data_IF_963835185584
#
_entry.id   IF_963835185584
#
_cell.length_a   1.000
_cell.length_b   1.000
_cell.length_c   1.000
_cell.angle_alpha   90.00
_cell.angle_beta   90.00
_cell.angle_gamma   90.00
#
_symmetry.space_group_name_H-M   'P 1'
#
loop_
_entity.id
_entity.type
_entity.pdbx_description
1 polymer ?
#
# COMPACT_ATOMS: atom_id res chain seq x y z
N UNK A 1 13.24 8.10 26.87
CA UNK A 1 12.49 8.34 25.55
C UNK A 1 12.59 6.98 24.34
N UNK A 2 11.34 6.37 23.56
CA UNK A 2 11.09 5.68 23.30
C UNK A 2 11.19 5.42 21.59
N UNK A 3 12.27 5.04 21.12
CA UNK A 3 12.49 5.50 19.48
C UNK A 3 11.47 4.44 18.74
N UNK A 4 10.95 4.75 17.93
CA UNK A 4 9.61 4.17 17.12
C UNK A 4 10.92 3.23 16.19
N UNK A 5 11.19 4.29 15.18
CA UNK A 5 12.76 4.02 14.36
C UNK A 5 14.09 3.87 14.93
N UNK A 6 15.13 3.34 14.76
CA UNK A 6 16.15 3.29 15.24
C UNK A 6 17.30 2.93 14.26
N UNK A 7 17.77 4.04 13.65
CA UNK A 7 18.92 3.61 12.73
C UNK A 7 18.62 2.89 11.60
N UNK A 8 17.38 3.23 10.65
CA UNK A 8 16.58 2.09 9.40
C UNK A 8 17.42 2.84 8.44
N UNK A 9 18.19 2.28 7.44
CA UNK A 9 18.26 2.19 6.30
C UNK A 9 17.81 1.48 5.38
N UNK A 10 16.41 1.64 4.90
CA UNK A 10 16.56 0.48 3.12
C UNK A 10 16.45 1.22 2.03
N UNK A 11 16.54 0.33 1.04
CA UNK A 11 15.45 0.58 -0.01
C UNK A 11 14.30 -0.48 -0.72
N UNK A 12 13.89 0.21 -1.31
CA UNK A 12 12.92 -0.85 -1.99
C UNK A 12 12.69 -0.88 -3.65
N UNK A 13 13.09 -1.96 -4.12
CA UNK A 13 13.22 -2.00 -5.72
C UNK A 13 11.84 -1.88 -6.05
N UNK A 14 11.92 -0.92 -7.76
CA UNK A 14 10.67 -0.63 -8.74
C UNK A 14 10.36 -1.71 -8.96
N UNK A 15 9.29 -1.94 -9.49
CA UNK A 15 8.46 -3.39 -9.44
C UNK A 15 8.63 -4.44 -8.47
N UNK A 16 8.98 -4.33 -7.39
CA UNK A 16 8.57 -5.10 -6.38
C UNK A 16 7.35 -5.19 -4.98
N UNK A 17 7.59 -6.17 -5.19
CA UNK A 17 6.73 -6.62 -3.60
C UNK A 17 7.28 -6.37 -2.81
N UNK A 18 7.17 -5.50 -1.49
CA UNK A 18 7.77 -5.65 -0.09
C UNK A 18 6.90 -5.63 0.95
N UNK A 19 6.89 -6.69 1.72
CA UNK A 19 6.18 -7.10 2.87
C UNK A 19 6.77 -6.28 4.11
N UNK A 20 6.46 -5.75 4.89
CA UNK A 20 6.77 -5.12 6.34
C UNK A 20 6.39 -6.16 7.41
N UNK A 21 7.27 -6.91 8.31
CA UNK A 21 6.56 -7.64 9.38
C UNK A 21 7.18 -7.14 10.62
N UNK A 22 6.83 -8.10 12.01
CA UNK A 22 7.36 -8.28 13.05
C UNK A 22 6.17 -7.84 14.09
N UNK A 23 6.46 -7.56 15.08
CA UNK A 23 5.64 -8.01 16.12
C UNK A 23 4.77 -6.21 16.26
N UNK A 24 3.69 -6.33 17.38
CA UNK A 24 2.74 -4.72 17.63
C UNK A 24 4.07 -3.55 18.39
N UNK A 25 3.96 -2.76 18.12
CA UNK A 25 5.08 -1.85 18.43
C UNK A 25 6.62 -1.74 17.74
N UNK A 26 6.83 -2.48 17.11
CA UNK A 26 8.07 -2.75 16.52
C UNK A 26 8.40 -1.73 15.68
N UNK A 27 7.57 -0.46 15.19
CA UNK A 27 8.11 0.71 14.06
C UNK A 27 7.29 0.35 12.90
N UNK A 28 7.00 -0.37 12.39
CA UNK A 28 6.59 -1.02 11.42
C UNK A 28 5.13 0.38 10.23
N UNK A 29 4.27 0.98 11.11
CA UNK A 29 3.02 1.65 10.97
C UNK A 29 4.13 2.76 10.88
N UNK A 30 5.15 3.31 12.12
CA UNK A 30 5.51 4.92 12.00
C UNK A 30 6.68 4.28 10.62
N UNK A 31 7.31 3.32 10.59
CA UNK A 31 8.05 3.46 9.21
C UNK A 31 7.12 4.03 8.07
N UNK A 32 6.16 3.12 7.75
CA UNK A 32 5.18 3.50 6.94
C UNK A 32 4.87 4.56 6.59
N UNK A 33 4.22 5.16 7.68
CA UNK A 33 4.00 6.70 7.86
C UNK A 33 5.04 7.36 6.89
N UNK A 34 6.67 7.26 7.73
CA UNK A 34 7.37 8.12 7.41
C UNK A 34 7.65 7.72 5.87
N UNK A 35 7.54 6.41 5.35
CA UNK A 35 7.73 6.51 4.19
C UNK A 35 6.60 7.02 3.15
N UNK A 36 5.37 7.13 3.68
CA UNK A 36 4.69 7.49 2.78
C UNK A 36 4.32 9.22 2.97
N UNK A 37 5.64 9.97 3.34
CA UNK A 37 5.38 11.33 4.32
C UNK A 37 4.11 11.99 4.90
N UNK A 38 3.74 10.59 5.48
CA UNK A 38 2.63 11.25 6.47
C UNK A 38 2.81 11.27 8.03
N UNK A 39 4.17 11.08 8.03
CA UNK A 39 5.13 11.92 9.51
C UNK A 39 6.25 12.35 8.87
N UNK A 40 6.91 12.88 9.70
CA UNK A 40 8.57 13.39 9.38
C UNK A 40 9.43 12.62 10.54
N UNK A 41 10.63 12.25 9.61
CA UNK A 41 11.57 11.62 10.66
C UNK A 41 12.35 12.59 11.83
N UNK A 42 12.66 12.23 13.08
CA UNK A 42 13.25 13.10 13.92
C UNK A 42 14.77 13.29 12.81
N UNK A 43 15.21 12.57 12.48
CA UNK A 43 16.42 12.36 11.36
C UNK A 43 16.44 11.35 10.16
N UNK A 44 17.29 12.09 9.42
CA UNK A 44 17.76 11.12 8.11
C UNK A 44 16.73 11.41 6.82
N UNK A 45 16.60 10.99 5.44
CA UNK A 45 15.90 10.98 4.98
C UNK A 45 15.36 10.43 3.79
N UNK A 46 14.11 10.55 3.16
CA UNK A 46 13.30 9.66 2.61
C UNK A 46 13.34 9.97 0.99
N UNK A 47 13.38 9.46 0.02
CA UNK A 47 13.03 9.53 -1.29
C UNK A 47 12.45 8.93 -2.13
N UNK A 48 11.08 9.57 -2.52
CA UNK A 48 10.58 8.24 -3.67
C UNK A 48 10.61 9.02 -5.40
N UNK A 49 11.25 8.05 -5.86
CA UNK A 49 12.25 7.86 -7.09
C UNK A 49 13.33 9.12 -6.27
N UNK A 50 14.17 9.89 -7.98
CA UNK A 50 14.99 11.28 -6.78
C UNK A 50 14.84 12.22 -5.78
N UNK A 51 13.14 12.14 -5.40
CA UNK A 51 13.21 13.45 -4.70
C UNK A 51 12.80 13.14 -2.91
N UNK A 52 14.30 13.75 -2.80
CA UNK A 52 13.94 13.94 -1.56
C UNK A 52 12.53 14.67 -0.46
N UNK A 53 11.91 13.87 -0.15
CA UNK A 53 10.30 13.89 0.35
C UNK A 53 10.50 15.02 1.96
N UNK A 54 11.51 14.44 2.24
CA UNK A 54 11.84 15.04 3.88
C UNK A 54 12.25 16.40 3.77
N UNK A 55 12.64 17.31 2.27
CA UNK A 55 13.12 18.56 2.20
C UNK A 55 11.92 19.30 1.64
N UNK A 56 10.63 18.73 1.57
CA UNK A 56 9.52 19.19 0.58
C UNK A 56 8.55 20.03 1.75
N UNK A 57 8.11 21.01 1.83
CA UNK A 57 7.08 22.07 2.44
C UNK A 57 5.35 21.12 1.92
N UNK A 58 4.80 21.44 2.92
CA UNK A 58 3.88 20.86 3.01
C UNK A 58 2.83 20.76 1.78
N UNK A 59 2.74 21.59 1.09
CA UNK A 59 2.03 22.06 -0.17
C UNK A 59 2.79 21.23 -1.05
N UNK A 60 4.27 21.01 -0.99
CA UNK A 60 4.46 20.03 -2.25
C UNK A 60 4.47 18.69 -1.67
N UNK A 61 4.63 18.64 -1.03
CA UNK A 61 4.47 17.25 -0.07
C UNK A 61 2.92 16.64 -0.16
N UNK A 62 2.05 17.21 -0.18
CA UNK A 62 0.86 17.06 -0.16
C UNK A 62 0.50 16.46 -1.61
N UNK A 63 1.22 17.91 -3.20
CA UNK A 63 1.24 17.25 -4.44
C UNK A 63 1.58 16.11 -4.30
N UNK A 64 3.02 15.33 -3.82
CA UNK A 64 4.09 14.62 -4.10
C UNK A 64 2.93 13.31 -3.75
N UNK A 65 2.24 13.16 -2.55
CA UNK A 65 1.39 12.23 -1.73
C UNK A 65 0.62 11.67 -2.99
N UNK A 66 -0.34 12.96 -3.63
CA UNK A 66 -1.67 12.68 -3.95
C UNK A 66 -0.91 12.40 -5.80
N UNK A 67 0.23 12.29 -6.34
CA UNK A 67 0.26 11.70 -7.94
C UNK A 67 1.22 11.01 -7.75
N UNK A 68 1.98 10.50 -7.05
CA UNK A 68 3.21 9.42 -6.40
C UNK A 68 3.21 8.02 -5.61
N UNK A 69 1.82 8.45 -4.92
CA UNK A 69 1.80 7.26 -3.46
C UNK A 69 0.28 6.84 -3.71
N UNK A 70 0.42 5.58 -3.92
CA UNK A 70 -1.12 5.10 -3.88
C UNK A 70 -1.53 5.17 -2.15
N UNK A 71 -2.65 4.68 -1.81
CA UNK A 71 -2.85 4.24 -0.44
C UNK A 71 -3.80 3.04 -0.11
N UNK A 72 -3.51 2.14 0.11
CA UNK A 72 -4.30 0.95 0.70
C UNK A 72 -4.43 0.61 2.19
N UNK A 73 -5.67 0.84 3.11
CA UNK A 73 -5.69 0.87 4.51
C UNK A 73 -6.66 -0.69 4.98
N UNK A 74 -6.31 -0.92 6.03
CA UNK A 74 -7.05 -1.60 6.49
C UNK A 74 -9.28 -1.39 6.39
N UNK A 75 -9.13 -0.23 6.56
CA UNK A 75 -10.74 0.00 6.67
C UNK A 75 -11.04 0.67 5.59
N UNK A 76 -10.55 0.67 4.31
CA UNK A 76 -10.68 0.98 2.95
C UNK A 76 -10.66 2.14 2.75
N UNK A 77 -11.38 3.30 3.76
CA UNK A 77 -11.31 4.53 3.61
C UNK A 77 -11.74 4.99 2.50
N UNK A 78 -12.92 4.49 2.25
CA UNK A 78 -13.93 4.97 0.97
C UNK A 78 -14.46 6.53 1.26
N UNK A 79 -15.03 7.09 0.74
CA UNK A 79 -15.98 8.24 0.97
C UNK A 79 -17.00 8.02 0.79
N UNK A 80 -17.91 7.45 2.24
CA UNK A 80 -19.41 7.09 2.21
C UNK A 80 -20.37 7.66 1.19
N UNK A 81 -20.07 8.27 0.65
CA UNK A 81 -21.51 9.45 0.39
C UNK A 81 -21.20 9.20 -1.16
N UNK A 82 -19.49 8.78 -1.72
CA UNK A 82 -19.60 8.59 -2.93
C UNK A 82 -19.86 6.86 -3.32
N UNK A 83 -20.08 6.67 -4.81
CA UNK A 83 -20.34 5.62 -5.02
C UNK A 83 -18.61 5.02 -5.77
N UNK A 84 -18.77 4.10 -6.08
CA UNK A 84 -17.26 3.12 -6.33
C UNK A 84 -16.59 4.09 -7.09
N UNK A 85 -17.36 4.62 -8.44
CA UNK A 85 -16.61 5.31 -9.11
C UNK A 85 -16.41 6.28 -8.95
N UNK A 86 -16.96 7.21 -8.28
CA UNK A 86 -16.44 8.87 -7.97
C UNK A 86 -15.24 8.43 -6.72
N UNK A 87 -15.30 7.25 -5.90
CA UNK A 87 -13.81 6.88 -4.97
C UNK A 87 -12.72 6.43 -5.71
N UNK A 88 -12.83 5.93 -6.52
CA UNK A 88 -11.97 5.59 -7.24
C UNK A 88 -11.29 6.83 -8.43
N UNK A 89 -12.08 7.95 -8.65
CA UNK A 89 -11.96 8.91 -9.53
C UNK A 89 -11.10 10.11 -8.65
N UNK A 90 -11.30 9.67 -7.07
CA UNK A 90 -10.92 10.85 -6.15
C UNK A 90 -9.77 11.27 -6.30
N UNK A 91 -8.52 10.85 -6.91
CA UNK A 91 -7.02 11.33 -6.58
C UNK A 91 -7.16 12.35 -8.01
N UNK A 92 -7.58 11.78 -9.39
CA UNK A 92 -7.74 12.67 -10.59
C UNK A 92 -8.79 14.22 -10.32
N UNK A 93 -9.75 14.01 -9.88
CA UNK A 93 -10.42 15.11 -9.36
C UNK A 93 -9.70 16.16 -8.38
N UNK A 94 -9.23 15.69 -7.36
CA UNK A 94 -8.09 16.26 -6.48
C UNK A 94 -7.35 16.96 -7.45
N UNK A 95 -6.54 16.23 -8.21
CA UNK A 95 -5.61 16.93 -8.97
C UNK A 95 -6.19 17.68 -10.05
N UNK A 96 -7.38 17.98 -10.45
CA UNK A 96 -7.95 18.75 -11.59
C UNK A 96 -7.83 18.08 -12.60
N UNK A 97 -7.52 16.65 -13.10
CA UNK A 97 -6.92 16.01 -14.06
C UNK A 97 -7.91 14.94 -14.30
N UNK A 98 -8.46 15.18 -15.86
CA UNK A 98 -9.45 14.36 -16.47
C UNK A 98 -8.67 12.31 -16.39
N UNK A 99 -9.32 11.47 -15.96
CA UNK A 99 -9.06 9.87 -16.15
C UNK A 99 -8.49 9.61 -17.69
N UNK A 100 -7.57 8.87 -17.70
CA UNK A 100 -7.62 8.17 -19.17
C UNK A 100 -8.81 6.69 -19.07
N UNK A 101 -9.42 6.78 -20.11
CA UNK A 101 -10.48 5.98 -20.15
C UNK A 101 -9.85 4.60 -19.94
N UNK A 102 -9.13 4.57 -20.77
CA UNK A 102 -8.23 3.14 -21.25
C UNK A 102 -7.72 2.67 -19.79
N UNK A 103 -7.12 3.48 -18.96
CA UNK A 103 -6.45 2.94 -18.18
C UNK A 103 -7.35 2.34 -16.75
N UNK A 104 -8.70 3.46 -16.83
CA UNK A 104 -9.66 3.03 -15.57
C UNK A 104 -10.47 1.69 -15.98
N UNK A 105 -10.78 1.66 -17.17
CA UNK A 105 -11.35 0.50 -17.78
C UNK A 105 -10.20 -0.52 -17.86
N UNK A 106 -9.27 -0.98 -17.71
CA UNK A 106 -8.29 -2.06 -17.66
C UNK A 106 -8.52 -2.00 -16.04
N UNK A 107 -8.01 -1.20 -14.77
CA UNK A 107 -8.09 -1.23 -13.69
C UNK A 107 -9.45 -1.91 -13.21
N UNK A 108 -10.41 -1.32 -13.62
CA UNK A 108 -12.08 -1.62 -13.26
C UNK A 108 -12.43 -3.25 -13.60
N UNK A 109 -11.72 -3.36 -14.95
CA UNK A 109 -11.62 -5.08 -15.09
C UNK A 109 -11.07 -5.96 -14.75
N UNK A 110 -9.65 -5.13 -14.42
CA UNK A 110 -8.73 -6.07 -14.00
C UNK A 110 -9.14 -6.96 -12.32
N UNK A 111 -9.60 -5.93 -11.63
CA UNK A 111 -10.33 -5.85 -10.59
C UNK A 111 -11.53 -6.62 -10.00
N UNK A 112 -12.44 -7.20 -11.46
CA UNK A 112 -13.46 -7.24 -11.56
C UNK A 112 -14.39 -6.40 -10.86
N UNK A 113 -14.31 -5.58 -10.63
CA UNK A 113 -15.84 -4.42 -10.12
C UNK A 113 -16.32 -3.51 -10.63
N UNK A 114 -16.51 -3.45 -12.52
CA UNK A 114 -17.10 -2.85 -13.30
C UNK A 114 -18.85 -3.13 -12.98
N UNK A 115 -19.10 -4.22 -12.45
CA UNK A 115 -20.77 -4.00 -11.94
C UNK A 115 -21.20 -3.38 -10.19
N UNK A 116 -19.99 -3.07 -9.70
CA UNK A 116 -20.18 -1.93 -8.77
C UNK A 116 -20.21 -0.55 -8.91
N UNK A 117 -19.67 -0.25 -10.03
CA UNK A 117 -19.21 1.66 -9.95
C UNK A 117 -20.09 2.20 -9.57
N UNK A 118 -21.52 1.92 -9.85
CA UNK A 118 -22.57 2.77 -9.12
C UNK A 118 -22.47 2.79 -7.51
N UNK A 119 -22.43 1.78 -6.98
CA UNK A 119 -23.06 1.14 -5.56
C UNK A 119 -22.05 2.15 -4.49
N UNK A 120 -22.48 2.38 -3.80
CA UNK A 120 -22.18 3.22 -2.47
C UNK A 120 -21.24 1.94 -1.73
N UNK A 121 -20.74 2.74 -0.83
CA UNK A 121 -19.27 1.18 -0.04
C UNK A 121 -20.60 0.74 1.18
N UNK A 122 -21.59 1.11 1.36
CA UNK A 122 -22.58 0.18 2.23
C UNK A 122 -23.77 -0.77 1.16
N UNK A 123 -23.59 -0.81 0.22
CA UNK A 123 -24.02 -1.37 -0.73
C UNK A 123 -22.84 -2.76 -0.88
N UNK A 124 -21.72 -2.86 -0.89
CA UNK A 124 -20.47 -3.28 -1.19
C UNK A 124 -20.06 -3.93 -0.11
N UNK A 125 -19.56 -5.75 -0.22
CA UNK A 125 -18.75 -6.71 0.93
C UNK A 125 -17.57 -5.47 0.96
N UNK A 126 -17.21 -6.07 2.45
CA UNK A 126 -15.08 -6.04 2.39
C UNK A 126 -14.39 -6.08 1.30
N UNK A 127 -14.21 -7.08 1.06
CA UNK A 127 -13.74 -7.51 -0.13
C UNK A 127 -13.92 -6.93 -1.44
N UNK A 128 -15.03 -6.26 -1.87
CA UNK A 128 -15.57 -5.01 -3.08
C UNK A 128 -15.17 -4.07 -2.49
N UNK A 129 -15.16 -3.27 -1.53
CA UNK A 129 -15.01 -1.95 -0.70
C UNK A 129 -12.99 -1.94 -0.55
N UNK A 130 -12.49 -3.11 -0.67
CA UNK A 130 -11.23 -3.24 -0.75
C UNK A 130 -10.45 -3.29 -2.30
N UNK A 131 -11.22 -3.80 -3.38
CA UNK A 131 -10.97 -3.54 -4.59
C UNK A 131 -11.16 -2.90 -5.30
N UNK A 132 -12.20 -1.45 -4.48
CA UNK A 132 -12.74 -0.30 -4.64
C UNK A 132 -10.98 0.48 -4.34
N UNK A 133 -10.76 0.62 -3.09
CA UNK A 133 -9.74 1.43 -2.71
C UNK A 133 -8.59 0.79 -3.33
N UNK A 134 -7.74 -0.45 -4.16
CA UNK A 134 -7.02 -1.05 -4.81
C UNK A 134 -7.29 0.06 -6.13
N UNK A 135 -8.38 -0.26 -6.33
CA UNK A 135 -9.07 0.93 -7.82
C UNK A 135 -8.33 2.15 -7.41
N UNK A 136 -8.51 2.49 -6.77
CA UNK A 136 -8.37 4.01 -5.98
C UNK A 136 -6.86 4.16 -6.20
N UNK A 137 -6.24 3.84 -5.52
CA UNK A 137 -4.57 3.69 -5.74
C UNK A 137 -3.69 3.67 -6.85
N UNK A 138 -4.21 2.76 -7.40
CA UNK A 138 -3.56 2.35 -8.85
C UNK A 138 -4.23 3.82 -9.92
N UNK A 139 -5.37 4.66 -9.95
CA UNK A 139 -5.64 5.53 -10.49
C UNK A 139 -4.91 6.51 -11.28
N UNK A 140 -3.82 6.99 -10.16
CA UNK A 140 -3.12 8.12 -10.47
C UNK A 140 -1.78 7.51 -11.06
N UNK A 141 -1.25 6.57 -11.49
CA UNK A 141 0.13 6.06 -11.78
C UNK A 141 0.57 5.87 -10.72
N UNK A 142 0.65 5.79 -9.41
CA UNK A 142 1.74 6.40 -8.53
C UNK A 142 3.14 5.94 -8.95
N UNK A 143 4.23 6.15 -8.18
CA UNK A 143 5.42 5.52 -7.84
C UNK A 143 5.83 4.45 -6.87
N UNK A 144 4.96 4.06 -5.69
CA UNK A 144 4.35 2.87 -5.02
C UNK A 144 3.02 2.94 -4.19
N UNK A 145 2.99 1.85 -4.11
CA UNK A 145 1.68 1.31 -3.36
C UNK A 145 2.09 1.07 -2.32
N UNK A 146 1.59 2.38 -1.05
CA UNK A 146 1.44 1.24 0.63
C UNK A 146 0.38 1.30 0.84
N UNK A 147 0.17 -0.42 1.54
CA UNK A 147 -1.05 -1.00 2.24
C UNK A 147 -0.25 -1.53 3.62
N UNK A 148 -1.59 -0.38 4.38
CA UNK A 148 -1.76 -0.95 5.55
C UNK A 148 -2.21 -2.10 6.35
N UNK A 149 -2.23 -3.33 6.41
CA UNK A 149 -2.70 -4.22 6.86
C UNK A 149 -4.04 -4.94 5.85
N UNK A 150 -4.03 -4.57 4.48
CA UNK A 150 -4.62 -4.04 3.39
C UNK A 150 -5.84 -5.56 3.40
N UNK A 151 -5.50 -6.78 3.94
CA UNK A 151 -6.87 -7.56 4.27
C UNK A 151 -7.34 -8.20 5.72
N UNK A 152 -6.61 -7.27 6.88
CA UNK A 152 -7.23 -7.35 8.06
C UNK A 152 -8.47 -7.39 8.54
N UNK A 153 -9.38 -6.75 7.70
CA UNK A 153 -10.64 -6.79 7.73
C UNK A 153 -11.33 -7.76 6.78
N UNK A 154 -10.96 -8.89 6.24
CA UNK A 154 -12.02 -9.66 5.12
C UNK A 154 -11.47 -10.72 6.10
N UNK A 155 -12.71 -11.93 5.21
CA UNK A 155 -12.46 -13.24 5.11
C UNK A 155 -11.84 -13.71 4.15
N UNK A 156 -11.53 -15.37 4.24
CA UNK A 156 -9.92 -16.08 4.04
C UNK A 156 -10.42 -15.52 2.16
N UNK A 157 -11.74 -15.89 1.53
CA UNK A 157 -11.50 -15.73 0.58
C UNK A 157 -11.52 -14.48 -0.29
N UNK A 158 -11.71 -13.60 0.68
CA UNK A 158 -11.76 -12.28 0.05
C UNK A 158 -10.18 -11.64 -0.35
N UNK A 159 -9.37 -12.45 1.03
CA UNK A 159 -8.06 -12.13 1.67
C UNK A 159 -7.24 -12.80 0.39
N UNK A 160 -7.43 -13.51 -0.08
CA UNK A 160 -7.17 -14.52 -1.00
C UNK A 160 -6.56 -13.50 -2.47
N UNK A 161 -8.27 -13.21 -3.03
CA UNK A 161 -8.86 -12.07 -4.17
C UNK A 161 -7.92 -10.88 -3.84
N UNK A 162 -7.41 -10.65 -3.14
CA UNK A 162 -7.37 -8.84 -2.58
C UNK A 162 -5.22 -9.48 -2.76
N UNK A 163 -5.01 -10.11 -2.67
CA UNK A 163 -3.61 -10.55 -2.49
C UNK A 163 -3.44 -10.66 -4.14
N UNK A 164 -3.98 -11.61 -4.85
CA UNK A 164 -3.54 -11.76 -6.15
C UNK A 164 -4.04 -10.73 -7.06
N UNK A 165 -4.80 -9.49 -6.60
CA UNK A 165 -4.74 -8.15 -7.32
C UNK A 165 -3.72 -7.79 -7.00
N UNK A 166 -3.21 -7.37 -5.79
CA UNK A 166 -2.10 -7.14 -5.59
C UNK A 166 -0.62 -7.13 -6.29
N UNK A 167 -0.55 -8.68 -6.27
CA UNK A 167 0.44 -9.80 -7.02
C UNK A 167 0.44 -9.49 -8.40
N UNK A 168 -0.80 -9.04 -9.14
CA UNK A 168 -0.96 -8.70 -10.09
C UNK A 168 -0.78 -7.41 -10.65
N UNK A 169 -1.00 -6.49 -9.51
CA UNK A 169 -0.41 -5.22 -10.19
C UNK A 169 0.79 -4.92 -10.12
N UNK A 170 1.95 -5.70 -9.45
CA UNK A 170 3.12 -5.82 -9.53
C UNK A 170 3.96 -6.87 -11.08
N UNK A 171 3.00 -8.08 -11.26
CA UNK A 171 3.64 -8.21 -12.26
C UNK A 171 3.48 -7.86 -13.71
N UNK A 172 1.89 -7.51 -13.78
CA UNK A 172 1.65 -6.91 -15.00
C UNK A 172 1.40 -5.42 -14.89
N UNK A 173 1.79 -4.92 -14.15
CA UNK A 173 1.64 -3.31 -14.31
C UNK A 173 2.82 -2.70 -13.92
N UNK A 174 3.47 -3.46 -13.27
CA UNK A 174 4.99 -2.93 -13.07
C UNK A 174 5.34 -2.05 -11.94
N UNK A 175 3.90 -2.55 -10.92
CA UNK A 175 3.51 -1.75 -10.24
C UNK A 175 4.75 -1.87 -8.55
N UNK A 176 5.24 -0.92 -8.20
CA UNK A 176 5.78 -1.18 -6.71
C UNK A 176 4.85 -1.30 -5.36
N UNK A 177 5.03 -2.61 -4.55
CA UNK A 177 4.02 -2.30 -2.93
C UNK A 177 4.89 -2.60 -1.98
N UNK A 178 4.61 -1.70 -1.08
CA UNK A 178 5.16 -2.04 0.40
C UNK A 178 3.69 -2.41 1.06
N UNK A 179 3.91 -3.51 1.60
CA UNK A 179 2.75 -3.62 2.42
C UNK A 179 3.58 -4.03 3.80
N UNK A 180 2.64 -3.30 4.85
CA UNK A 180 2.54 -3.77 6.49
C UNK A 180 1.41 -5.06 6.75
N UNK A 181 2.10 -5.63 7.15
CA UNK A 181 1.37 -7.14 7.32
C UNK A 181 2.34 -7.58 8.96
N UNK A 182 0.99 -8.63 9.93
CA UNK A 182 1.33 -9.31 10.89
C UNK A 182 0.97 -10.88 10.20
N UNK A 183 0.69 -10.95 9.22
CA UNK A 183 0.16 -12.59 8.65
C UNK A 183 0.80 -13.02 7.28
N UNK A 184 1.46 -14.45 8.06
CA UNK A 184 2.29 -15.07 7.34
C UNK A 184 1.80 -15.36 6.16
N UNK A 185 0.50 -15.85 6.10
CA UNK A 185 0.11 -16.34 4.63
C UNK A 185 0.10 -15.38 3.66
N UNK A 186 -0.51 -13.76 4.38
CA UNK A 186 -0.18 -12.81 3.41
C UNK A 186 0.86 -12.02 2.99
N UNK A 187 2.78 -12.51 3.56
CA UNK A 187 3.41 -12.06 3.72
C UNK A 187 4.44 -12.76 2.38
N UNK A 188 3.59 -14.29 2.40
CA UNK A 188 4.41 -15.02 1.12
C UNK A 188 3.81 -14.64 -0.24
N UNK A 189 3.17 -13.42 -0.47
CA UNK A 189 2.92 -12.77 -1.64
C UNK A 189 3.91 -12.34 -2.08
N UNK A 190 4.87 -11.43 -1.24
CA UNK A 190 5.61 -10.49 -1.47
C UNK A 190 6.86 -11.48 -1.95
N UNK A 191 7.94 -10.62 -3.07
CA UNK A 191 9.46 -11.20 -3.27
C UNK A 191 10.07 -10.70 -1.99
N UNK A 192 9.99 -10.15 -1.09
CA UNK A 192 10.93 -9.65 -0.47
C UNK A 192 10.09 -9.29 0.54
N UNK A 193 10.73 -10.06 2.32
CA UNK A 193 9.98 -9.59 3.73
C UNK A 193 11.12 -8.67 4.55
N UNK A 194 10.76 -7.82 4.83
CA UNK A 194 11.47 -7.16 6.12
C UNK A 194 11.21 -7.58 7.36
N UNK A 195 11.50 -7.92 8.22
CA UNK A 195 11.42 -7.87 9.43
C UNK A 195 11.71 -6.95 10.63
N UNK A 196 10.98 -5.95 11.21
CA UNK A 196 11.13 -5.07 11.73
C UNK A 196 11.07 -5.71 13.42
N UNK A 197 11.49 -5.70 14.37
CA UNK A 197 11.69 -5.81 15.83
C UNK A 197 13.07 -4.34 16.46
N UNK A 198 12.08 -4.04 17.49
CA UNK A 198 12.10 -2.73 18.25
C UNK A 198 13.33 -1.56 17.55
N UNK A 199 12.09 -1.32 16.25
CA UNK A 199 12.69 -0.18 15.78
C UNK A 199 13.70 -0.45 14.69
N UNK A 200 14.28 -1.60 14.70
CA UNK A 200 15.10 -1.94 13.56
C UNK A 200 14.92 -3.11 12.88
N UNK A 201 15.17 -3.20 11.47
CA UNK A 201 15.45 -4.04 10.41
C UNK A 201 16.18 -5.15 10.99
N UNK A 202 15.83 -6.58 11.53
CA UNK A 202 16.52 -7.52 11.92
C UNK A 202 16.72 -8.87 10.97
N UNK A 203 15.91 -9.10 10.21
CA UNK A 203 16.19 -9.62 8.60
C UNK A 203 15.86 -8.96 7.16
N UNK A 204 16.00 -9.59 6.41
CA UNK A 204 15.81 -9.24 4.92
C UNK A 204 15.52 -10.71 3.81
N UNK A 205 14.40 -11.12 3.93
CA UNK A 205 14.31 -12.10 3.29
C UNK A 205 13.97 -12.05 2.20
N UNK A 206 14.75 -12.67 0.90
CA UNK A 206 14.44 -12.68 -0.70
C UNK A 206 13.35 -13.90 -1.19
N UNK A 207 14.39 -15.17 -0.25
CA UNK A 207 13.89 -16.58 -0.50
C UNK A 207 12.53 -16.62 0.43
N UNK A 208 11.15 -16.41 0.00
CA UNK A 208 10.12 -15.95 1.03
C UNK A 208 9.08 -17.11 0.80
N UNK A 209 9.25 -18.13 2.06
CA UNK A 209 8.72 -19.02 2.06
C UNK A 209 7.91 -19.38 3.49
N UNK A 210 7.01 -19.96 3.88
CA UNK A 210 6.58 -19.84 5.12
C UNK A 210 7.38 -20.50 6.62
N UNK A 211 8.17 -21.49 6.10
CA UNK A 211 9.74 -21.84 6.84
C UNK A 211 10.46 -20.52 7.19
N UNK A 212 10.96 -20.01 6.03
CA UNK A 212 11.94 -18.86 6.38
C UNK A 212 11.13 -17.70 6.64
N UNK A 213 9.99 -17.69 7.01
CA UNK A 213 9.27 -16.72 7.69
C UNK A 213 9.05 -16.95 9.18
N UNK A 214 8.80 -18.26 9.33
CA UNK A 214 8.61 -18.36 10.70
C UNK A 214 9.77 -18.70 12.17
N UNK A 215 10.90 -18.89 10.81
CA UNK A 215 12.35 -19.35 11.38
C UNK A 215 13.09 -17.57 11.65
N UNK A 216 12.34 -16.47 11.26
CA UNK A 216 12.73 -15.05 11.03
C UNK A 216 12.14 -14.17 12.24
N UNK A 217 11.05 -14.54 12.64
CA UNK A 217 9.91 -14.15 13.06
C UNK A 217 10.08 -14.82 15.12
N UNK A 218 10.72 -15.61 14.96
CA UNK A 218 11.54 -16.34 16.28
C UNK A 218 12.26 -15.68 16.95
#
# INVERSE_FOLDING_TARGET
QVRALDDVSVGFGAGEFTAIMGPSGSGKSTMMHILAGLDAPTSGRVFVEDTDITALKDTALTKLRRDRIGFVFQSFNLVPTLDARANILLPMRLAGRAPEKEWFDLIVNSLGIANRLNHRPSEMSGGQQQRVAVARALMSRPAVIVADEPTGNLDSHSTDEVMDLLRRAVDELGQSVIMVTHDTATAVYADRVLVCRDGRIVSDLRDVTADSLTAALR
#
